data_IF_359269930007
#
_entry.id   IF_359269930007
#
_cell.length_a   1.000
_cell.length_b   1.000
_cell.length_c   1.000
_cell.angle_alpha   90.00
_cell.angle_beta   90.00
_cell.angle_gamma   90.00
#
_symmetry.space_group_name_H-M   'P 1'
#
loop_
_entity.id
_entity.type
_entity.pdbx_description
1 polymer ?
#
# COMPACT_ATOMS: atom_id res chain seq x y z
N UNK A 1 -9.69 26.65 -1.87
CA UNK A 1 -9.67 26.13 -0.45
C UNK A 1 -9.23 24.25 -0.32
N UNK A 2 -9.46 23.88 -1.83
CA UNK A 2 -8.34 22.64 -1.81
C UNK A 2 -6.82 22.67 -2.36
N UNK A 3 -6.81 23.47 -2.77
CA UNK A 3 -5.33 24.08 -3.03
C UNK A 3 -3.95 23.77 -1.69
N UNK A 4 -4.33 24.45 -0.34
CA UNK A 4 -3.29 24.35 -0.05
C UNK A 4 -3.60 23.33 0.94
N UNK A 5 -4.68 22.49 1.27
CA UNK A 5 -4.39 21.68 2.18
C UNK A 5 -3.33 20.27 1.34
N UNK A 6 -3.67 20.25 -0.76
CA UNK A 6 -3.03 19.44 -0.82
C UNK A 6 -1.72 20.06 -0.89
N UNK A 7 -1.42 21.06 -1.14
CA UNK A 7 -0.20 21.52 -0.51
C UNK A 7 0.66 21.37 0.84
N UNK A 8 0.24 21.16 1.83
CA UNK A 8 0.34 20.60 3.20
C UNK A 8 0.68 19.39 2.85
N UNK A 9 -0.29 18.54 2.29
CA UNK A 9 0.18 17.11 2.06
C UNK A 9 1.15 16.89 1.34
N UNK A 10 1.57 17.69 -0.26
CA UNK A 10 3.01 17.56 -0.44
C UNK A 10 4.02 17.86 0.03
N UNK A 11 4.07 18.89 1.15
CA UNK A 11 5.32 18.92 1.83
C UNK A 11 5.63 17.82 3.25
N UNK A 12 4.37 17.20 3.32
CA UNK A 12 4.40 16.15 4.44
C UNK A 12 4.81 15.21 3.21
N UNK A 13 4.82 14.76 2.62
CA UNK A 13 4.98 13.81 1.80
C UNK A 13 6.72 13.88 1.68
N UNK A 14 6.98 14.90 1.11
CA UNK A 14 8.24 15.49 1.14
C UNK A 14 9.40 15.26 2.20
N UNK A 15 8.63 15.41 3.23
CA UNK A 15 9.24 15.14 4.37
C UNK A 15 9.66 13.56 4.83
N UNK A 16 8.40 12.61 4.62
CA UNK A 16 8.26 11.57 5.58
C UNK A 16 9.75 10.59 3.91
N UNK A 17 9.59 11.47 2.76
CA UNK A 17 10.47 10.62 2.06
C UNK A 17 12.02 11.15 2.17
N UNK A 18 12.47 12.16 2.77
CA UNK A 18 13.82 12.57 3.39
C UNK A 18 13.93 12.41 5.19
N UNK A 19 13.62 12.04 5.53
CA UNK A 19 13.72 12.10 6.91
C UNK A 19 12.71 11.01 7.76
N UNK A 20 11.75 10.22 7.11
CA UNK A 20 10.67 9.33 7.42
C UNK A 20 9.91 10.08 8.07
N UNK A 21 8.98 8.93 8.67
CA UNK A 21 7.10 9.96 9.70
C UNK A 21 7.71 10.41 11.03
N UNK A 22 9.08 10.16 11.66
CA UNK A 22 9.19 11.02 12.59
C UNK A 22 9.82 12.54 12.07
N UNK A 23 10.49 12.76 11.32
CA UNK A 23 10.31 14.36 10.57
C UNK A 23 9.48 14.62 10.62
N UNK A 24 8.45 14.52 10.22
CA UNK A 24 6.90 15.19 10.48
C UNK A 24 6.41 15.86 11.39
N UNK A 25 6.71 17.31 11.10
CA UNK A 25 6.01 18.37 12.13
C UNK A 25 5.02 19.34 11.77
N UNK A 26 4.17 19.61 12.19
CA UNK A 26 3.03 21.30 11.77
C UNK A 26 3.41 22.04 11.48
N UNK A 27 4.72 22.52 12.78
CA UNK A 27 5.43 23.97 12.58
C UNK A 27 6.07 23.91 11.75
N UNK A 28 6.79 22.95 11.38
CA UNK A 28 7.86 22.82 10.30
C UNK A 28 7.14 22.41 9.07
N UNK A 29 6.21 22.58 9.12
CA UNK A 29 5.44 21.95 7.42
C UNK A 29 4.57 24.05 7.52
N UNK A 30 4.19 24.16 8.22
CA UNK A 30 3.96 25.61 8.59
C UNK A 30 4.99 26.33 8.08
N UNK A 31 6.11 26.25 8.58
CA UNK A 31 7.60 27.15 8.59
C UNK A 31 7.83 27.08 7.07
N UNK A 32 8.02 25.94 5.87
CA UNK A 32 8.10 25.79 4.47
C UNK A 32 7.08 26.02 4.10
N UNK A 33 5.80 26.51 4.23
CA UNK A 33 4.59 27.11 3.24
C UNK A 33 4.55 28.23 3.46
N UNK A 34 5.73 28.92 4.55
CA UNK A 34 5.15 30.26 4.91
C UNK A 34 3.95 30.69 5.62
N UNK A 35 2.90 29.79 6.23
CA UNK A 35 1.95 29.65 6.78
C UNK A 35 2.05 30.63 8.47
N UNK A 36 1.29 30.79 8.65
CA UNK A 36 1.27 30.69 10.82
C UNK A 36 0.32 29.31 10.78
N UNK A 37 0.79 29.09 12.36
CA UNK A 37 0.16 27.78 12.99
C UNK A 37 -1.08 27.65 12.63
N UNK A 38 -1.75 28.64 13.21
CA UNK A 38 -3.21 28.75 12.77
C UNK A 38 -3.88 27.94 11.46
N UNK A 39 -3.27 28.74 10.32
CA UNK A 39 -3.89 28.38 9.03
C UNK A 39 -3.73 27.22 8.90
N UNK A 40 -2.32 26.41 8.81
CA UNK A 40 -2.22 24.83 9.18
C UNK A 40 -3.24 24.26 9.93
N UNK A 41 -3.46 24.12 10.95
CA UNK A 41 -4.49 23.81 11.78
C UNK A 41 -5.79 24.28 11.66
N UNK A 42 -6.07 24.66 10.65
CA UNK A 42 -7.47 24.85 9.82
C UNK A 42 -7.75 24.13 9.01
N UNK A 43 -6.52 23.15 8.80
CA UNK A 43 -6.71 22.22 7.74
C UNK A 43 -6.54 20.46 8.17
N UNK A 44 -5.65 20.73 9.11
CA UNK A 44 -5.54 19.20 9.81
C UNK A 44 -5.68 19.68 11.78
N UNK A 45 -6.08 19.43 12.45
CA UNK A 45 -6.53 19.23 13.78
C UNK A 45 -5.32 19.14 14.65
N UNK A 46 -4.69 18.11 14.06
CA UNK A 46 -3.22 17.62 14.36
C UNK A 46 -2.50 17.03 13.66
N UNK A 47 -1.39 16.07 13.79
CA UNK A 47 -0.38 15.46 13.18
C UNK A 47 -1.23 13.95 11.93
N UNK A 48 -1.54 13.80 13.05
CA UNK A 48 -2.44 12.37 12.89
C UNK A 48 -3.23 12.43 11.77
N UNK A 49 -4.25 13.76 11.76
CA UNK A 49 -5.30 13.66 10.69
C UNK A 49 -4.75 13.59 9.45
N UNK A 50 -3.36 14.98 9.45
CA UNK A 50 -2.59 14.76 8.23
C UNK A 50 -2.11 13.37 8.08
N UNK A 51 -1.45 12.76 8.62
CA UNK A 51 -1.26 11.31 8.06
C UNK A 51 -1.94 10.48 7.96
N UNK A 52 -2.97 10.30 8.32
CA UNK A 52 -4.55 9.99 7.91
C UNK A 52 -4.65 10.19 6.20
N UNK A 53 -4.77 11.50 6.21
CA UNK A 53 -5.37 11.89 4.84
C UNK A 53 -3.97 11.16 4.15
N UNK A 54 -2.76 11.42 4.48
CA UNK A 54 -1.51 10.71 3.64
C UNK A 54 -1.45 9.15 3.25
N UNK A 55 -2.37 8.57 4.37
CA UNK A 55 -2.50 7.05 3.96
C UNK A 55 -3.41 7.27 2.72
N UNK A 56 -4.40 7.80 2.91
CA UNK A 56 -6.06 7.32 2.09
C UNK A 56 -5.07 7.70 0.65
N UNK A 57 -4.28 8.85 0.37
CA UNK A 57 -3.91 8.90 -0.70
C UNK A 57 -3.15 7.86 -0.86
N UNK A 58 -1.65 7.18 -0.61
CA UNK A 58 -1.25 6.17 -0.72
C UNK A 58 -2.05 4.81 -1.17
N UNK A 59 -3.23 4.57 -0.57
CA UNK A 59 -3.66 3.71 -0.80
C UNK A 59 -4.23 4.11 -2.37
N UNK A 60 -4.57 5.27 -2.61
CA UNK A 60 -5.12 5.27 -3.76
C UNK A 60 -3.95 5.86 -4.71
N UNK A 61 -2.98 5.52 -4.37
CA UNK A 61 -1.57 5.61 -5.40
C UNK A 61 -1.25 4.21 -5.79
N UNK A 62 -1.01 3.40 -4.87
CA UNK A 62 -1.08 1.53 -4.82
C UNK A 62 -2.48 1.28 -5.93
N UNK A 63 -3.63 1.81 -5.65
CA UNK A 63 -4.63 1.05 -6.74
C UNK A 63 -4.28 1.66 -8.17
N UNK A 64 -3.71 2.82 -8.15
CA UNK A 64 -3.98 3.35 -9.93
C UNK A 64 -2.44 2.82 -10.29
N UNK A 65 -1.84 2.33 -9.56
CA UNK A 65 0.04 1.85 -9.78
C UNK A 65 -0.52 0.33 -10.55
N UNK A 66 -1.21 -0.54 -9.59
CA UNK A 66 -1.74 -1.85 -9.92
C UNK A 66 -2.46 -1.76 -11.00
N UNK A 67 -3.48 -0.76 -11.35
CA UNK A 67 -4.37 -0.68 -12.38
C UNK A 67 -3.34 -0.19 -13.46
N UNK A 68 -2.40 0.20 -13.33
CA UNK A 68 -1.66 0.40 -14.73
C UNK A 68 -0.97 -0.63 -15.37
N UNK A 69 -0.32 -1.34 -14.02
CA UNK A 69 0.58 -2.67 -14.47
C UNK A 69 -0.58 -3.79 -15.10
N UNK A 70 -1.52 -3.80 -15.08
CA UNK A 70 -2.15 -5.21 -15.78
C UNK A 70 -3.47 -4.55 -17.15
N UNK A 71 -3.07 -3.01 -17.32
CA UNK A 71 -3.46 -2.81 -18.65
C UNK A 71 -3.31 -3.66 -20.01
N UNK A 72 -4.29 -4.19 -20.83
CA UNK A 72 -4.01 -5.15 -21.89
C UNK A 72 -3.06 -6.62 -21.24
N UNK A 73 -3.11 -6.85 -20.19
CA UNK A 73 -3.36 -8.41 -19.89
C UNK A 73 -4.18 -8.77 -19.27
N UNK A 74 -4.62 -10.43 -20.29
CA UNK A 74 -6.16 -10.79 -20.57
C UNK A 74 -5.79 -12.30 -19.71
N UNK A 75 -4.69 -13.02 -19.66
CA UNK A 75 -4.60 -13.93 -19.02
C UNK A 75 -4.87 -13.54 -17.36
N UNK A 76 -5.62 -14.49 -16.79
CA UNK A 76 -5.86 -14.11 -14.65
C UNK A 76 -5.03 -14.65 -14.43
N UNK A 77 -3.61 -15.87 -14.86
CA UNK A 77 -2.88 -15.93 -13.97
C UNK A 77 -1.90 -14.54 -13.97
N UNK A 78 -1.23 -14.36 -15.28
CA UNK A 78 -0.72 -13.44 -15.71
C UNK A 78 -0.99 -12.06 -14.86
N UNK A 79 -2.21 -11.74 -14.91
CA UNK A 79 -2.63 -10.23 -14.24
C UNK A 79 -2.72 -10.53 -12.61
N UNK A 80 -2.81 -11.65 -12.04
CA UNK A 80 -2.37 -11.76 -10.51
C UNK A 80 -1.04 -11.71 -10.43
N UNK A 81 0.13 -12.03 -11.57
CA UNK A 81 1.58 -11.88 -11.34
C UNK A 81 1.90 -10.84 -10.78
N UNK A 82 1.29 -9.85 -12.15
CA UNK A 82 1.49 -8.15 -12.19
C UNK A 82 1.20 -7.76 -10.83
N UNK A 83 -0.27 -7.81 -10.36
CA UNK A 83 -0.61 -7.12 -9.35
C UNK A 83 0.53 -7.95 -8.16
N UNK A 84 0.60 -8.53 -7.43
CA UNK A 84 1.48 -8.95 -6.97
C UNK A 84 3.03 -8.49 -6.81
N UNK A 85 3.77 -8.42 -8.27
CA UNK A 85 5.07 -7.69 -8.42
C UNK A 85 5.24 -6.43 -8.06
N UNK A 86 4.18 -6.04 -8.52
CA UNK A 86 3.42 -4.55 -8.36
C UNK A 86 3.25 -3.61 -6.92
N UNK A 87 2.67 -4.41 -6.39
CA UNK A 87 2.73 -4.57 -5.21
C UNK A 87 3.88 -4.72 -3.98
N UNK A 88 4.71 -5.74 -3.84
CA UNK A 88 5.60 -6.21 -3.58
C UNK A 88 7.05 -4.61 -4.01
N UNK A 89 6.71 -4.15 -5.10
CA UNK A 89 7.86 -3.28 -5.87
C UNK A 89 6.84 -1.67 -5.31
N UNK A 90 6.29 -1.44 -5.00
CA UNK A 90 5.25 -0.62 -4.33
C UNK A 90 6.04 -0.37 -3.17
N UNK A 91 5.69 -1.40 -2.26
CA UNK A 91 6.36 -1.05 -0.81
C UNK A 91 7.20 -0.63 -0.89
N UNK A 92 9.01 -1.37 -1.45
CA UNK A 92 10.22 -1.32 -1.49
C UNK A 92 10.59 0.17 -1.92
N UNK A 93 9.89 0.69 -2.94
CA UNK A 93 9.68 1.69 -3.54
C UNK A 93 9.09 3.01 -2.48
N UNK A 94 8.42 3.19 -1.74
CA UNK A 94 7.73 3.58 -0.78
C UNK A 94 7.95 3.43 0.42
N UNK A 95 9.07 2.73 1.21
CA UNK A 95 8.98 2.18 1.93
C UNK A 95 8.61 2.48 3.61
N UNK A 96 8.43 3.82 3.92
CA UNK A 96 7.82 4.82 4.96
C UNK A 96 6.76 5.49 4.57
N UNK A 97 6.11 5.11 3.53
CA UNK A 97 4.41 5.23 3.22
C UNK A 97 4.05 3.60 3.33
N UNK A 98 4.48 3.12 2.73
CA UNK A 98 4.23 1.47 3.33
C UNK A 98 4.08 1.06 4.75
N UNK A 99 5.04 1.68 6.16
CA UNK A 99 5.11 1.12 7.09
C UNK A 99 4.03 2.49 7.80
N UNK A 100 3.75 3.54 7.06
CA UNK A 100 2.48 4.38 8.12
C UNK A 100 1.76 3.59 7.23
N UNK A 101 0.83 2.95 6.01
CA UNK A 101 0.31 2.38 5.76
C UNK A 101 -0.28 0.82 6.82
N UNK A 102 0.88 0.10 7.06
CA UNK A 102 0.69 -0.87 7.59
C UNK A 102 1.06 -1.65 8.70
N UNK A 103 2.47 -0.90 9.08
CA UNK A 103 3.42 -0.74 10.19
C UNK A 103 2.38 -0.56 11.61
N UNK A 104 1.67 0.48 11.47
CA UNK A 104 0.36 0.55 12.84
C UNK A 104 -0.91 0.85 12.50
N UNK A 105 -1.31 0.43 13.69
CA UNK A 105 -2.62 0.40 13.91
C UNK A 105 -3.30 2.01 13.85
N UNK A 106 -4.30 2.12 13.07
CA UNK A 106 -5.39 2.83 12.91
C UNK A 106 -6.58 2.65 13.62
N UNK A 107 -7.28 3.65 14.39
CA UNK A 107 -8.36 3.69 14.85
C UNK A 107 -9.61 4.05 14.23
N UNK A 108 -10.53 3.23 14.15
CA UNK A 108 -11.59 2.71 12.41
C UNK A 108 -12.36 3.77 12.92
N UNK A 109 -12.76 4.32 14.53
CA UNK A 109 -14.09 4.97 14.42
C UNK A 109 -13.16 6.77 14.70
N UNK A 110 -12.19 6.79 14.85
CA UNK A 110 -11.21 8.27 14.68
C UNK A 110 -10.77 8.71 13.33
N UNK A 111 -10.47 7.35 12.15
CA UNK A 111 -10.14 7.57 10.60
C UNK A 111 -10.97 5.88 9.94
N UNK A 112 -12.10 6.35 10.27
CA UNK A 112 -13.26 5.85 9.02
C UNK A 112 -12.37 5.58 7.62
N UNK A 113 -12.20 6.85 7.04
CA UNK A 113 -11.40 7.21 5.47
C UNK A 113 -10.28 5.94 5.36
N UNK A 114 -9.48 6.06 6.36
CA UNK A 114 -8.32 4.83 6.60
C UNK A 114 -8.44 3.15 6.15
N UNK A 115 -9.47 3.36 7.43
CA UNK A 115 -10.22 1.83 7.21
C UNK A 115 -10.75 1.52 5.88
N UNK A 116 -11.47 2.31 5.26
CA UNK A 116 -12.49 2.43 3.90
C UNK A 116 -11.66 2.10 3.07
N UNK A 117 -10.19 3.37 2.78
CA UNK A 117 -9.40 2.85 1.85
C UNK A 117 -8.85 1.34 1.74
N UNK A 118 -8.12 1.29 2.98
CA UNK A 118 -7.94 -0.41 2.99
C UNK A 118 -8.33 -1.48 2.41
N UNK A 119 -9.71 -1.41 3.00
CA UNK A 119 -10.72 -2.52 2.65
C UNK A 119 -10.83 -2.56 0.94
N UNK A 120 -10.98 -1.18 0.67
CA UNK A 120 -11.35 -1.27 -0.64
C UNK A 120 -10.06 -1.72 -1.66
N UNK A 121 -8.91 -1.73 -1.17
CA UNK A 121 -7.84 -2.02 -1.97
C UNK A 121 -7.48 -3.81 -1.77
N UNK A 122 -8.17 -4.13 -0.29
CA UNK A 122 -8.28 -6.03 0.14
C UNK A 122 -9.47 -6.26 -0.86
N UNK A 123 -10.69 -5.41 -0.97
CA UNK A 123 -12.01 -6.05 -1.71
C UNK A 123 -11.73 -6.28 -3.43
N UNK A 124 -10.84 -4.90 -4.00
CA UNK A 124 -10.47 -5.48 -5.23
C UNK A 124 -9.59 -6.42 -5.48
N UNK A 125 -8.44 -6.53 -4.73
CA UNK A 125 -7.67 -7.93 -4.59
C UNK A 125 -8.85 -9.16 -4.60
N UNK A 126 -9.58 -9.29 -3.71
CA UNK A 126 -10.53 -10.40 -3.88
C UNK A 126 -11.37 -10.49 -4.78
N UNK A 127 -11.47 -9.62 -5.71
CA UNK A 127 -12.48 -9.36 -6.59
C UNK A 127 -11.53 -9.92 -8.03
N UNK A 128 -10.13 -9.63 -8.17
CA UNK A 128 -9.40 -10.36 -8.97
C UNK A 128 -9.27 -12.01 -9.42
N UNK A 129 -9.38 -12.47 -7.77
CA UNK A 129 -9.15 -13.71 -7.20
C UNK A 129 -10.10 -14.59 -7.78
N UNK A 130 -11.22 -13.66 -7.16
CA UNK A 130 -13.09 -14.45 -7.85
C UNK A 130 -13.02 -14.62 -9.00
N UNK A 131 -12.51 -13.92 -9.88
CA UNK A 131 -12.65 -13.84 -11.71
C UNK A 131 -11.70 -15.09 -11.81
N UNK A 132 -10.52 -14.97 -11.85
CA UNK A 132 -9.56 -16.19 -11.60
C UNK A 132 -9.98 -17.76 -11.45
N UNK A 133 -11.00 -17.74 -10.44
CA UNK A 133 -11.45 -19.09 -10.04
C UNK A 133 -12.72 -19.15 -10.45
N UNK A 134 -13.95 -18.31 -11.13
CA UNK A 134 -14.77 -18.25 -12.13
C UNK A 134 -14.33 -19.01 -13.21
N UNK A 135 -13.53 -18.44 -13.84
CA UNK A 135 -12.67 -18.72 -15.17
C UNK A 135 -11.64 -20.60 -14.76
N UNK A 136 -11.78 -20.73 -13.63
CA UNK A 136 -10.86 -22.22 -13.23
C UNK A 136 -9.90 -22.12 -13.53
N UNK A 137 -9.23 -20.61 -13.32
CA UNK A 137 -7.37 -20.64 -13.54
C UNK A 137 -6.86 -20.81 -12.13
N UNK A 138 -6.92 -20.84 -10.85
CA UNK A 138 -7.26 -21.26 -9.60
C UNK A 138 -7.74 -21.92 -8.85
N UNK A 139 -7.59 -22.95 -7.75
CA UNK A 139 -8.03 -23.50 -7.15
C UNK A 139 -9.34 -23.11 -6.61
N UNK A 140 -10.19 -23.75 -6.25
CA UNK A 140 -11.70 -23.55 -6.10
C UNK A 140 -11.67 -23.59 -4.25
N UNK A 141 -11.40 -22.43 -3.75
CA UNK A 141 -11.55 -22.43 -1.92
C UNK A 141 -12.35 -20.86 -1.82
N UNK A 142 -12.72 -21.22 -0.49
CA UNK A 142 -13.90 -19.92 -0.39
C UNK A 142 -12.18 -18.51 -0.79
N UNK A 143 -12.41 -17.68 -1.50
CA UNK A 143 -11.85 -16.65 -1.84
C UNK A 143 -11.62 -15.67 -1.05
N UNK A 144 -11.95 -15.13 0.13
CA UNK A 144 -11.61 -15.09 1.16
C UNK A 144 -10.74 -15.25 2.00
N UNK A 145 -10.58 -16.68 1.78
CA UNK A 145 -9.33 -17.39 2.27
C UNK A 145 -8.41 -16.91 1.43
N UNK A 146 -8.58 -17.70 0.05
CA UNK A 146 -7.25 -17.20 -0.49
C UNK A 146 -6.50 -15.97 -0.55
N UNK A 147 -7.35 -15.05 -0.94
CA UNK A 147 -7.47 -13.32 -0.55
C UNK A 147 -6.20 -13.33 0.28
N UNK A 148 -6.82 -13.50 2.03
CA UNK A 148 -5.89 -13.74 3.34
C UNK A 148 -4.88 -14.23 3.28
N UNK A 149 -4.31 -15.25 2.58
CA UNK A 149 -3.39 -16.01 2.58
C UNK A 149 -2.36 -15.65 1.14
N UNK A 150 -2.97 -14.87 0.12
CA UNK A 150 -2.59 -14.08 -1.21
C UNK A 150 -1.66 -12.68 -0.14
N UNK A 151 -2.70 -11.87 0.54
CA UNK A 151 -2.22 -10.89 1.46
C UNK A 151 -1.27 -10.94 2.54
N UNK A 152 -1.00 -12.38 3.17
CA UNK A 152 0.05 -12.04 4.59
C UNK A 152 1.24 -12.80 3.30
N UNK A 153 1.04 -13.62 2.64
CA UNK A 153 2.22 -14.04 1.48
C UNK A 153 3.08 -12.48 0.97
N UNK A 154 2.60 -12.05 0.52
CA UNK A 154 2.63 -10.50 0.10
C UNK A 154 3.46 -9.47 0.95
N UNK A 155 3.02 -9.57 2.11
CA UNK A 155 3.25 -8.61 3.51
C UNK A 155 4.67 -9.62 4.25
N UNK A 156 4.73 -10.42 3.83
CA UNK A 156 5.57 -10.90 4.72
C UNK A 156 7.06 -10.84 3.40
N UNK A 157 6.65 -11.24 2.17
CA UNK A 157 8.53 -10.78 1.33
C UNK A 157 8.50 -9.40 1.65
N UNK A 158 7.31 -8.27 1.84
CA UNK A 158 8.16 -7.05 2.38
C UNK A 158 8.54 -6.61 3.02
N UNK A 159 7.85 -7.15 4.59
CA UNK A 159 8.47 -6.60 5.94
C UNK A 159 9.70 -7.52 6.12
N UNK A 160 9.69 -8.88 5.34
CA UNK A 160 10.97 -10.02 5.69
C UNK A 160 12.13 -8.90 4.31
N UNK A 161 11.86 -8.61 3.39
CA UNK A 161 13.20 -7.68 2.68
C UNK A 161 13.45 -6.01 3.77
N UNK A 162 12.70 -5.83 4.39
CA UNK A 162 12.72 -4.60 5.55
C UNK A 162 13.91 -4.82 6.33
N UNK A 163 13.18 -6.26 7.09
CA UNK A 163 14.31 -6.51 7.94
C UNK A 163 15.62 -6.90 7.06
N UNK A 164 15.74 -6.96 6.23
CA UNK A 164 17.05 -7.56 5.42
C UNK A 164 17.23 -9.10 5.81
N UNK A 165 16.53 -9.73 5.73
CA UNK A 165 16.26 -11.27 5.07
C UNK A 165 15.91 -11.79 4.08
N UNK A 166 16.97 -11.37 2.74
CA UNK A 166 16.56 -12.05 1.62
C UNK A 166 17.83 -12.53 1.46
N UNK A 167 18.84 -13.03 2.18
CA UNK A 167 19.93 -13.75 2.09
C UNK A 167 19.49 -15.03 0.78
N UNK A 168 20.91 -15.31 -0.01
CA UNK A 168 20.39 -16.38 -1.09
C UNK A 168 20.10 -17.50 -0.45
N UNK A 169 20.91 -17.66 0.60
CA UNK A 169 21.10 -19.24 1.66
C UNK A 169 19.34 -19.54 1.94
N UNK A 170 18.48 -18.72 2.42
CA UNK A 170 17.46 -18.73 2.39
C UNK A 170 15.92 -18.52 1.63
N UNK A 171 16.56 -18.87 0.02
CA UNK A 171 15.83 -18.64 -1.16
C UNK A 171 15.06 -17.49 -0.65
N UNK A 172 15.47 -16.45 -0.42
CA UNK A 172 14.69 -14.82 -0.40
C UNK A 172 15.39 -13.90 -1.12
N UNK A 173 15.97 -14.03 -1.94
CA UNK A 173 16.82 -13.02 -2.66
C UNK A 173 16.25 -12.76 -3.83
N UNK A 174 15.08 -13.53 -4.75
CA UNK A 174 14.52 -13.41 -5.67
C UNK A 174 12.75 -13.58 -5.20
N UNK A 175 12.78 -12.60 -4.88
CA UNK A 175 10.90 -12.29 -4.78
C UNK A 175 9.91 -12.22 -5.87
N UNK A 176 10.47 -11.42 -6.76
CA UNK A 176 9.83 -12.04 -8.01
C UNK A 176 9.52 -13.71 -8.07
N UNK A 177 10.57 -14.11 -7.92
CA UNK A 177 9.97 -15.68 -8.65
C UNK A 177 9.17 -16.48 -7.67
N UNK A 178 9.63 -16.09 -5.95
CA UNK A 178 8.85 -16.35 -5.34
C UNK A 178 7.51 -16.22 -5.51
N UNK A 179 7.04 -15.01 -5.97
CA UNK A 179 5.81 -14.78 -6.59
C UNK A 179 4.97 -15.54 -7.56
N UNK A 180 5.87 -16.06 -8.39
CA UNK A 180 5.45 -16.68 -9.49
C UNK A 180 5.25 -18.19 -8.94
N UNK A 181 5.98 -18.43 -8.45
CA UNK A 181 6.11 -20.13 -7.39
C UNK A 181 4.92 -20.33 -6.61
N UNK A 182 4.36 -19.02 -5.60
CA UNK A 182 3.41 -19.16 -5.23
C UNK A 182 1.94 -19.08 -5.96
N UNK A 183 2.26 -18.73 -6.89
CA UNK A 183 0.62 -18.69 -8.13
C UNK A 183 0.75 -19.52 -8.85
N UNK A 184 1.84 -20.64 -9.17
CA UNK A 184 2.21 -21.45 -9.48
C UNK A 184 1.43 -22.81 -8.71
N UNK A 185 1.15 -22.61 -7.17
CA UNK A 185 1.11 -23.79 -6.17
C UNK A 185 -0.56 -23.49 -6.35
N UNK A 186 -1.27 -22.76 -5.89
CA UNK A 186 -2.99 -22.08 -6.33
C UNK A 186 -3.02 -22.62 -8.03
N UNK A 187 -2.57 -22.23 -8.54
CA UNK A 187 -3.04 -22.81 -10.18
C UNK A 187 -3.48 -24.13 -10.60
N UNK A 188 -4.29 -24.16 -11.01
CA UNK A 188 -5.57 -25.69 -11.86
C UNK A 188 -4.37 -25.80 -13.01
#
# INVERSE_FOLDING_TARGET
>A
MNDTKQKLMNVTRQMIDNGGIDSVSMREIGKKMQLSRSAVYRHFKNKEDLLAAIVVENFEMLESSIGNSIKGINNPVKLLESILINYYDFGLKNRDHYRLMFGREWDKEQYPEVYAAAFKTFDTSAAFLAKAQEQKCIINKPTKVITAMVYAFIHGLVELRFAGHDEPEKGLNDPHSLISSFLSMIRV
#
